data_IF_572609315734
#
_entry.id   IF_572609315734
#
_cell.length_a   1.000
_cell.length_b   1.000
_cell.length_c   1.000
_cell.angle_alpha   90.00
_cell.angle_beta   90.00
_cell.angle_gamma   90.00
#
_symmetry.space_group_name_H-M   'P 1'
#
loop_
_entity.id
_entity.type
_entity.pdbx_description
1 polymer ?
#
# COMPACT_ATOMS: atom_id res chain seq x y z
N UNK A 1 15.60 22.64 -36.01
CA UNK A 1 15.58 21.71 -34.48
C UNK A 1 15.43 20.52 -34.77
N UNK A 2 16.29 19.79 -34.37
CA UNK A 2 15.77 18.23 -34.39
C UNK A 2 14.72 17.51 -33.01
N UNK A 3 13.17 17.52 -34.20
CA UNK A 3 12.14 17.48 -32.54
C UNK A 3 12.76 15.95 -32.49
N UNK A 4 13.33 15.19 -32.89
CA UNK A 4 12.97 13.68 -32.19
C UNK A 4 14.41 13.28 -31.11
N UNK A 5 15.15 14.03 -30.75
CA UNK A 5 16.31 14.05 -29.91
C UNK A 5 15.38 14.43 -28.56
N UNK A 6 14.43 15.49 -28.94
CA UNK A 6 14.34 15.87 -26.92
C UNK A 6 12.67 14.17 -26.87
N UNK A 7 12.15 13.76 -27.72
CA UNK A 7 11.22 13.06 -27.93
C UNK A 7 11.90 11.96 -27.58
N UNK A 8 13.19 11.31 -28.43
CA UNK A 8 13.93 10.04 -27.41
C UNK A 8 14.09 10.72 -26.24
N UNK A 9 14.57 11.91 -25.50
CA UNK A 9 14.61 11.87 -24.20
C UNK A 9 13.95 12.07 -23.30
N UNK A 10 12.44 12.57 -23.72
CA UNK A 10 11.15 12.61 -22.82
C UNK A 10 10.85 10.78 -22.28
N UNK A 11 11.06 9.93 -23.80
CA UNK A 11 10.82 8.97 -23.88
C UNK A 11 11.41 7.94 -22.99
N UNK A 12 13.07 7.84 -22.74
CA UNK A 12 13.83 7.48 -21.87
C UNK A 12 13.63 7.70 -20.41
N UNK A 13 12.99 9.18 -20.01
CA UNK A 13 13.16 9.68 -18.90
C UNK A 13 11.78 9.11 -18.18
N UNK A 14 10.83 9.31 -18.63
CA UNK A 14 9.62 8.54 -18.70
C UNK A 14 9.63 6.87 -18.61
N UNK A 15 10.64 6.20 -18.84
CA UNK A 15 10.82 4.67 -19.21
C UNK A 15 11.37 4.72 -17.86
N UNK A 16 12.41 5.44 -17.35
CA UNK A 16 13.28 5.76 -16.14
C UNK A 16 12.57 5.80 -14.54
N UNK A 17 11.59 7.03 -14.68
CA UNK A 17 10.46 7.22 -13.40
C UNK A 17 9.74 5.84 -13.45
N UNK A 18 9.44 5.16 -14.86
CA UNK A 18 8.45 4.06 -14.53
C UNK A 18 9.23 2.91 -13.41
N UNK A 19 10.54 2.46 -14.37
CA UNK A 19 11.25 1.37 -13.80
C UNK A 19 11.36 1.79 -12.06
N UNK A 20 11.80 2.86 -11.73
CA UNK A 20 12.25 3.63 -10.51
C UNK A 20 10.97 3.70 -9.60
N UNK A 21 9.41 3.59 -9.70
CA UNK A 21 8.60 3.28 -8.91
C UNK A 21 8.10 1.95 -8.64
N UNK A 22 8.36 1.22 -10.09
CA UNK A 22 8.15 -0.47 -10.02
C UNK A 22 9.28 -0.80 -8.87
N UNK A 23 10.75 -0.66 -8.98
CA UNK A 23 11.66 -0.82 -8.00
C UNK A 23 11.18 -0.61 -6.73
N UNK A 24 10.55 0.41 -5.92
CA UNK A 24 10.38 1.10 -5.16
C UNK A 24 8.98 0.09 -4.58
N UNK A 25 8.41 0.05 -5.49
CA UNK A 25 7.33 -0.73 -4.76
C UNK A 25 7.54 -2.36 -4.47
N UNK A 26 8.13 -2.80 -5.54
CA UNK A 26 8.27 -3.92 -5.56
C UNK A 26 10.04 -4.38 -4.16
N UNK A 27 10.55 -3.49 -4.29
CA UNK A 27 11.51 -3.84 -3.17
C UNK A 27 12.15 -3.10 -2.04
N UNK A 28 11.56 -1.66 -2.14
CA UNK A 28 12.41 -0.39 -1.46
C UNK A 28 10.48 -0.59 -0.19
N UNK A 29 9.60 0.22 -0.44
CA UNK A 29 8.62 0.24 0.41
C UNK A 29 7.83 -1.12 1.31
N UNK A 30 8.03 -2.45 0.82
CA UNK A 30 6.89 -3.28 1.18
C UNK A 30 7.61 -3.86 2.83
N UNK A 31 8.89 -3.52 2.95
CA UNK A 31 9.60 -4.24 4.53
C UNK A 31 10.14 -3.16 4.75
N UNK A 32 9.41 -1.44 4.72
CA UNK A 32 10.05 -0.54 5.27
C UNK A 32 9.48 -0.24 6.22
N UNK A 33 10.59 -0.86 8.01
CA UNK A 33 9.87 -0.11 9.10
C UNK A 33 10.01 -1.21 9.66
N UNK A 34 10.01 -2.56 9.06
CA UNK A 34 9.51 -3.83 9.03
C UNK A 34 11.17 -5.03 9.38
N UNK A 35 12.01 -4.14 9.10
CA UNK A 35 13.16 -5.15 8.27
C UNK A 35 13.67 -5.75 9.87
N UNK A 36 13.82 -5.38 10.89
CA UNK A 36 14.11 -5.71 12.37
C UNK A 36 13.32 -7.57 13.16
N UNK A 37 11.95 -7.16 12.34
CA UNK A 37 11.34 -8.17 13.19
C UNK A 37 11.42 -9.87 12.74
N UNK A 38 11.25 -10.89 13.54
CA UNK A 38 11.61 -12.13 13.10
C UNK A 38 10.11 -11.99 13.03
N UNK A 39 10.06 -13.19 12.23
CA UNK A 39 9.06 -13.89 11.30
C UNK A 39 7.89 -14.79 12.60
N UNK A 40 7.93 -14.75 13.87
CA UNK A 40 7.25 -14.84 15.33
C UNK A 40 6.46 -13.49 15.38
N UNK A 41 7.03 -12.42 14.78
CA UNK A 41 6.85 -11.28 15.63
C UNK A 41 5.33 -10.53 14.55
N UNK A 42 4.66 -11.15 14.17
CA UNK A 42 3.25 -11.20 13.17
C UNK A 42 2.62 -9.90 13.71
N UNK A 43 2.14 -10.10 14.55
CA UNK A 43 1.46 -9.51 15.39
C UNK A 43 2.17 -7.79 15.53
N UNK A 44 3.36 -7.65 15.68
CA UNK A 44 4.16 -6.54 15.85
C UNK A 44 4.12 -5.56 14.67
N UNK A 45 4.95 -6.97 13.49
CA UNK A 45 4.71 -6.18 12.26
C UNK A 45 3.76 -5.65 11.56
N UNK A 46 2.29 -6.07 12.32
CA UNK A 46 0.91 -5.86 11.48
C UNK A 46 0.36 -4.25 12.33
N UNK A 47 1.14 -4.50 13.61
CA UNK A 47 0.43 -3.00 14.24
C UNK A 47 1.28 -1.53 13.40
N UNK A 48 2.44 -2.14 13.50
CA UNK A 48 3.39 -1.18 12.68
C UNK A 48 3.03 -0.81 11.35
N UNK A 49 2.47 -1.86 10.49
CA UNK A 49 1.91 -1.64 9.18
C UNK A 49 0.70 -0.69 9.22
N UNK A 50 -0.47 -1.45 10.04
CA UNK A 50 -1.58 -0.75 10.32
C UNK A 50 -1.18 1.12 10.91
N UNK A 51 -0.97 1.10 11.90
CA UNK A 51 -0.43 2.71 12.18
C UNK A 51 0.23 3.65 10.76
N UNK A 52 1.36 2.68 10.41
CA UNK A 52 2.15 3.21 9.07
C UNK A 52 1.21 3.48 8.02
N UNK A 53 -0.10 2.73 7.69
CA UNK A 53 -0.91 3.08 6.71
C UNK A 53 -2.14 4.02 6.70
N UNK A 54 -2.75 4.36 8.82
CA UNK A 54 -3.15 4.89 9.06
C UNK A 54 -2.96 6.54 8.65
N UNK A 55 -1.75 6.38 9.19
CA UNK A 55 -1.16 7.57 9.06
C UNK A 55 -0.84 7.85 7.84
N UNK A 56 -0.22 7.88 7.24
CA UNK A 56 0.06 8.05 5.60
C UNK A 56 -1.03 8.16 4.85
N UNK A 57 -2.52 7.64 5.05
CA UNK A 57 -3.73 7.71 4.89
C UNK A 57 -4.46 9.37 5.37
N UNK A 58 -3.91 9.63 5.62
CA UNK A 58 -4.39 11.01 6.84
C UNK A 58 -5.68 10.44 7.90
N UNK A 59 -5.52 9.26 8.26
CA UNK A 59 -6.35 8.46 9.30
C UNK A 59 -5.52 8.64 10.44
N UNK A 60 -6.33 8.48 12.07
CA UNK A 60 -5.88 8.42 13.10
C UNK A 60 -6.25 6.65 13.66
N UNK A 61 -5.13 6.27 13.58
CA UNK A 61 -5.09 5.04 14.16
C UNK A 61 -5.82 5.17 15.49
N UNK A 62 -7.23 4.01 16.10
CA UNK A 62 -7.71 4.02 17.35
C UNK A 62 -7.42 2.94 17.46
N UNK A 63 -8.06 1.39 16.94
CA UNK A 63 -7.82 0.32 17.50
C UNK A 63 -7.85 -1.08 17.04
N UNK A 64 -7.46 -2.38 17.03
CA UNK A 64 -7.25 -3.32 16.08
C UNK A 64 -9.03 -4.05 16.35
N UNK A 65 -9.40 -3.99 15.21
CA UNK A 65 -10.67 -4.89 15.25
C UNK A 65 -10.56 -6.73 15.48
N UNK A 66 -9.80 -7.01 14.08
CA UNK A 66 -8.94 -8.16 14.46
C UNK A 66 -8.42 -8.32 13.94
N UNK A 67 -7.30 -9.54 14.14
CA UNK A 67 -6.09 -9.75 13.36
C UNK A 67 -5.98 -11.51 13.30
N UNK A 68 -5.58 -12.04 12.47
CA UNK A 68 -5.56 -13.54 11.74
C UNK A 68 -3.83 -14.11 11.34
N UNK A 69 -3.52 -14.97 11.83
CA UNK A 69 -2.22 -15.11 11.41
C UNK A 69 -2.21 -16.79 10.76
N UNK A 70 -1.60 -16.75 9.53
CA UNK A 70 -1.43 -18.16 9.40
C UNK A 70 0.31 -18.83 9.16
N UNK A 71 0.82 -19.68 9.58
CA UNK A 71 2.09 -20.60 9.26
C UNK A 71 2.08 -21.62 8.48
N UNK A 72 1.82 -22.09 7.68
CA UNK A 72 1.39 -23.24 7.36
C UNK A 72 2.89 -24.72 7.63
N UNK A 73 2.76 -25.35 8.50
CA UNK A 73 3.59 -26.35 8.51
C UNK A 73 4.29 -27.30 7.44
N UNK A 74 4.26 -26.96 6.16
CA UNK A 74 5.20 -26.99 5.53
C UNK A 74 5.35 -25.46 4.64
N UNK A 75 6.86 -25.16 4.53
CA UNK A 75 6.81 -24.01 3.71
C UNK A 75 7.26 -23.35 5.18
N UNK A 76 8.53 -21.96 4.32
CA UNK A 76 9.13 -21.35 5.25
C UNK A 76 8.22 -19.76 5.23
N UNK A 77 6.68 -19.73 4.92
CA UNK A 77 6.16 -18.70 4.04
C UNK A 77 5.04 -18.16 5.83
N UNK A 78 4.59 -17.21 6.37
CA UNK A 78 4.39 -17.20 7.11
C UNK A 78 3.21 -15.86 6.77
N UNK A 79 1.86 -15.59 6.98
CA UNK A 79 1.05 -14.25 6.58
C UNK A 79 0.13 -13.81 8.02
N UNK A 80 0.12 -12.71 7.90
CA UNK A 80 -0.78 -11.73 9.24
C UNK A 80 -1.60 -11.20 8.14
N UNK A 81 -2.55 -10.81 8.59
CA UNK A 81 -3.68 -9.86 7.95
C UNK A 81 -5.09 -9.27 8.93
N UNK A 82 -5.71 -8.17 8.92
CA UNK A 82 -6.65 -7.69 9.88
C UNK A 82 -6.73 -6.72 9.90
N UNK A 83 -7.97 -6.50 10.20
CA UNK A 83 -8.70 -4.87 10.51
C UNK A 83 -8.49 -4.03 11.49
N UNK A 84 -8.09 -2.72 11.11
CA UNK A 84 -7.42 -1.28 11.38
C UNK A 84 -8.49 -0.48 11.74
N UNK A 85 -9.41 -0.15 12.82
CA UNK A 85 -9.96 0.90 12.85
C UNK A 85 -9.71 2.49 13.05
N UNK A 86 -9.90 2.81 12.12
CA UNK A 86 -9.26 4.15 12.03
C UNK A 86 -10.54 5.29 12.14
N UNK A 87 -9.78 6.44 12.38
CA UNK A 87 -11.11 7.83 12.32
C UNK A 87 -9.86 8.73 11.58
N UNK A 88 -11.34 9.54 10.25
CA UNK A 88 -11.00 10.93 9.30
C UNK A 88 -10.69 11.65 10.47
N UNK A 89 -9.94 13.14 9.89
CA UNK A 89 -10.18 14.28 10.27
C UNK A 89 -11.68 14.83 10.15
N UNK A 90 -12.47 14.52 10.01
CA UNK A 90 -14.22 15.04 10.02
C UNK A 90 -14.69 14.38 11.12
N UNK A 91 -13.70 13.47 11.51
CA UNK A 91 -14.75 12.52 13.01
C UNK A 91 -15.46 11.40 12.34
N UNK A 92 -15.00 10.74 10.78
CA UNK A 92 -15.96 9.52 10.72
C UNK A 92 -15.00 8.29 10.59
N UNK A 93 -15.69 7.20 11.22
CA UNK A 93 -15.39 6.20 11.27
C UNK A 93 -14.69 5.35 9.91
N UNK A 94 -13.53 5.09 9.88
CA UNK A 94 -13.19 3.83 8.35
C UNK A 94 -12.66 2.53 8.78
N UNK A 95 -12.65 1.66 8.27
CA UNK A 95 -11.91 0.20 8.55
C UNK A 95 -10.82 0.30 7.25
N UNK A 96 -9.30 0.06 7.69
CA UNK A 96 -8.30 -0.41 7.07
C UNK A 96 -8.34 -1.81 7.14
N UNK A 97 -8.26 -2.42 6.12
CA UNK A 97 -7.77 -4.02 5.42
C UNK A 97 -6.09 -3.78 5.85
N UNK A 98 -5.53 -4.46 6.56
CA UNK A 98 -3.91 -4.59 6.54
C UNK A 98 -3.63 -5.94 6.32
N UNK A 99 -2.49 -6.38 5.80
CA UNK A 99 -2.12 -7.86 5.26
C UNK A 99 -0.66 -7.79 4.71
N UNK A 100 0.28 -8.50 5.41
CA UNK A 100 1.34 -8.19 5.19
C UNK A 100 1.93 -10.19 5.36
N UNK A 101 2.98 -10.42 4.48
CA UNK A 101 3.61 -11.75 3.86
C UNK A 101 5.19 -11.90 4.64
N UNK A 102 5.69 -13.31 5.08
CA UNK A 102 7.02 -12.97 5.34
C UNK A 102 7.66 -13.75 4.13
N UNK A 103 8.17 -12.18 3.56
CA UNK A 103 9.33 -12.98 2.02
C UNK A 103 9.90 -14.38 3.03
N UNK A 104 10.29 -15.69 2.50
CA UNK A 104 10.99 -16.66 2.55
C UNK A 104 12.81 -15.87 1.42
N UNK A 105 12.19 -15.38 0.86
CA UNK A 105 13.68 -14.94 -0.01
C UNK A 105 14.28 -13.94 0.52
N UNK A 106 13.99 -12.78 1.42
CA UNK A 106 14.04 -11.88 1.92
C UNK A 106 14.68 -12.04 3.52
N UNK A 107 13.83 -12.83 4.09
CA UNK A 107 13.87 -13.41 5.17
C UNK A 107 13.30 -11.92 6.29
N UNK A 108 12.05 -11.44 5.40
CA UNK A 108 11.88 -10.37 5.95
C UNK A 108 10.01 -10.14 5.81
N UNK A 109 9.47 -9.51 6.67
CA UNK A 109 7.85 -8.85 6.58
C UNK A 109 7.71 -7.84 5.26
N UNK A 110 6.65 -8.34 4.55
CA UNK A 110 6.27 -7.27 3.57
C UNK A 110 5.18 -6.90 3.61
N UNK A 111 4.56 -6.15 3.52
CA UNK A 111 3.33 -5.16 2.88
C UNK A 111 2.80 -5.74 1.74
N UNK A 112 2.11 -6.42 1.60
CA UNK A 112 0.93 -6.82 0.45
C UNK A 112 -0.22 -6.13 0.65
N UNK A 113 -1.61 -6.18 -0.08
CA UNK A 113 -2.49 -5.80 -0.23
C UNK A 113 -3.17 -4.95 0.90
N UNK A 114 -3.13 -3.26 1.14
CA UNK A 114 -3.73 -2.97 2.21
C UNK A 114 -4.46 -1.68 1.50
N UNK A 115 -5.66 -1.57 2.13
CA UNK A 115 -6.53 -0.99 1.48
C UNK A 115 -7.61 0.10 2.78
N UNK A 116 -8.25 1.17 2.36
CA UNK A 116 -9.26 1.56 3.35
C UNK A 116 -10.52 0.38 2.67
N UNK A 117 -10.93 0.07 3.84
CA UNK A 117 -12.72 -0.57 3.21
C UNK A 117 -13.66 -0.10 3.32
N UNK A 118 -14.44 -0.22 1.90
CA UNK A 118 -15.37 0.08 1.27
C UNK A 118 -15.63 2.12 1.63
N UNK A 119 -13.97 2.34 0.37
CA UNK A 119 -13.88 3.83 0.04
C UNK A 119 -15.23 4.28 -0.74
N UNK A 120 -15.62 5.44 -0.40
CA UNK A 120 -16.26 6.39 -1.56
C UNK A 120 -16.29 6.39 -2.90
N UNK A 121 -15.00 5.93 -2.84
CA UNK A 121 -14.45 6.04 -4.55
C UNK A 121 -14.50 4.32 -5.43
N UNK A 122 -15.13 3.47 -4.25
CA UNK A 122 -15.70 1.83 -4.15
C UNK A 122 -16.94 1.76 -5.14
N UNK A 123 -17.77 2.89 -5.47
CA UNK A 123 -19.24 2.87 -5.71
C UNK A 123 -19.10 3.16 -7.02
N UNK A 124 -18.09 3.42 -7.58
CA UNK A 124 -18.00 3.35 -9.30
C UNK A 124 -17.64 1.90 -9.78
N UNK A 125 -17.49 0.89 -8.69
CA UNK A 125 -17.65 -0.67 -9.48
C UNK A 125 -18.53 -0.55 -9.94
N UNK A 126 -19.95 -0.57 -8.74
CA UNK A 126 -21.24 -1.65 -8.56
C UNK A 126 -21.86 -0.52 -9.64
N UNK A 127 -21.94 0.86 -10.12
CA UNK A 127 -22.78 1.62 -11.18
C UNK A 127 -22.38 1.56 -12.55
N UNK A 128 -23.24 0.54 -13.34
CA UNK A 128 -22.91 -0.31 -14.65
C UNK A 128 -22.79 1.18 -15.29
N UNK A 129 -23.73 1.78 -15.77
CA UNK A 129 -23.65 3.02 -16.55
C UNK A 129 -22.46 4.32 -16.54
N UNK A 130 -22.78 4.20 -15.15
CA UNK A 130 -21.71 6.04 -14.94
C UNK A 130 -20.80 5.57 -14.28
N UNK A 131 -19.59 6.35 -14.44
CA UNK A 131 -19.22 7.17 -15.18
C UNK A 131 -18.79 6.58 -16.65
N UNK A 132 -18.84 5.24 -17.35
CA UNK A 132 -18.67 4.81 -19.03
C UNK A 132 -16.96 4.60 -18.37
N UNK A 133 -16.65 3.88 -19.48
CA UNK A 133 -15.65 3.17 -19.53
C UNK A 133 -14.58 3.81 -19.19
N UNK A 134 -13.91 4.94 -20.00
CA UNK A 134 -13.21 6.03 -19.71
C UNK A 134 -13.10 6.81 -18.11
N UNK A 135 -14.38 7.14 -17.46
CA UNK A 135 -14.55 7.38 -16.44
C UNK A 135 -13.78 6.48 -15.57
N UNK A 136 -14.12 5.26 -15.57
CA UNK A 136 -13.52 4.32 -14.51
C UNK A 136 -12.20 3.85 -14.80
N UNK A 137 -11.26 3.90 -16.38
CA UNK A 137 -9.90 4.12 -16.66
C UNK A 137 -9.11 5.32 -15.68
N UNK A 138 -9.72 6.51 -15.93
CA UNK A 138 -9.23 7.90 -15.08
C UNK A 138 -9.34 7.70 -13.72
N UNK A 139 -10.59 6.83 -12.89
CA UNK A 139 -10.98 6.30 -11.57
C UNK A 139 -9.50 5.89 -10.79
N UNK A 140 -9.21 4.45 -11.66
CA UNK A 140 -8.13 3.42 -11.40
C UNK A 140 -7.26 3.89 -11.78
N UNK A 141 -6.67 4.90 -12.51
CA UNK A 141 -5.76 5.66 -12.32
C UNK A 141 -5.22 6.33 -11.54
N UNK A 142 -6.27 7.38 -11.27
CA UNK A 142 -6.40 8.13 -10.01
C UNK A 142 -6.07 7.12 -8.78
N UNK A 143 -6.66 6.18 -8.69
CA UNK A 143 -6.14 5.05 -7.30
C UNK A 143 -4.87 5.01 -7.46
N UNK A 144 -4.25 4.16 -8.16
CA UNK A 144 -3.02 4.13 -8.53
C UNK A 144 -2.17 5.18 -8.16
N UNK A 145 -2.03 6.17 -8.57
CA UNK A 145 -1.30 7.18 -8.15
C UNK A 145 -1.52 7.82 -7.04
N UNK A 146 -2.23 7.69 -6.53
CA UNK A 146 -3.03 7.95 -4.76
C UNK A 146 -2.45 7.04 -3.78
N UNK A 147 -2.42 5.76 -4.24
CA UNK A 147 -1.57 5.20 -3.74
C UNK A 147 -0.13 4.69 -3.77
N UNK A 148 0.41 5.05 -4.68
CA UNK A 148 2.11 5.20 -5.22
C UNK A 148 2.38 6.18 -3.73
N UNK A 149 1.34 7.24 -4.00
CA UNK A 149 1.41 8.89 -2.94
C UNK A 149 1.61 8.42 -1.78
N UNK A 150 0.88 7.41 -1.36
CA UNK A 150 0.49 6.94 -0.16
C UNK A 150 2.15 6.28 0.22
N UNK A 151 2.40 5.16 -0.43
CA UNK A 151 3.60 4.61 0.07
C UNK A 151 4.77 5.15 0.00
N UNK A 152 5.01 6.33 -0.78
CA UNK A 152 6.01 7.84 -0.66
C UNK A 152 6.21 8.25 0.75
N UNK A 153 4.50 8.78 1.07
CA UNK A 153 4.32 9.54 2.26
C UNK A 153 4.51 8.50 3.21
N UNK A 154 4.27 6.79 3.61
CA UNK A 154 4.50 6.46 4.89
C UNK A 154 5.94 5.98 4.76
N UNK A 155 6.79 5.90 3.49
CA UNK A 155 8.59 6.07 3.43
C UNK A 155 9.49 6.72 4.35
N UNK A 156 8.77 8.55 4.09
CA UNK A 156 9.23 9.40 4.17
C UNK A 156 8.70 9.38 5.77
N UNK A 157 7.83 9.25 5.89
CA UNK A 157 7.46 8.94 7.73
C UNK A 157 8.22 8.53 8.47
N UNK A 158 7.96 6.73 8.23
CA UNK A 158 9.05 6.18 8.89
C UNK A 158 10.45 6.37 8.88
N UNK A 159 10.97 6.94 8.41
CA UNK A 159 12.44 7.73 8.64
C UNK A 159 12.60 8.66 9.56
N UNK A 160 11.86 9.10 10.48
CA UNK A 160 11.58 10.00 11.42
C UNK A 160 11.41 9.28 12.34
N UNK A 161 11.93 8.17 13.51
CA UNK A 161 12.05 7.58 14.10
C UNK A 161 13.36 6.77 14.14
#
# INVERSE_FOLDING_TARGET
MNVKKPLIALGCLLAVCIAGFALFNAWFYPPHGLERLAREQSAEAWDIAARGFCASSGLTFERVDFIKQRAPSTGGEAYVWGVARCRTADGRQRLAWIYLEWSTKRDLWMRGYTTVLADSDDEIYYTPTFPGQYGRAATALGKIMRENARHVREYLMGSAT
#
